data_IF_671040166074
#
_entry.id   IF_671040166074
#
_cell.length_a   1.000
_cell.length_b   1.000
_cell.length_c   1.000
_cell.angle_alpha   90.00
_cell.angle_beta   90.00
_cell.angle_gamma   90.00
#
_symmetry.space_group_name_H-M   'P 1'
#
loop_
_entity.id
_entity.type
_entity.pdbx_description
1 polymer ?
#
# COMPACT_ATOMS: atom_id res chain seq x y z
N UNK A 1 38.12 31.75 -45.45
CA UNK A 1 38.17 33.43 -45.11
C UNK A 1 37.84 33.55 -43.29
N UNK A 2 38.76 34.41 -42.52
CA UNK A 2 38.70 35.33 -41.75
C UNK A 2 38.51 35.45 -40.82
N UNK A 3 39.17 34.83 -39.86
CA UNK A 3 40.42 35.46 -38.34
C UNK A 3 39.68 36.70 -37.84
N UNK A 4 39.93 36.54 -36.40
CA UNK A 4 40.01 37.22 -35.13
C UNK A 4 39.36 37.11 -33.92
N UNK A 5 40.17 36.77 -33.30
CA UNK A 5 41.23 36.83 -32.32
C UNK A 5 41.10 38.53 -31.55
N UNK A 6 41.24 38.42 -30.03
CA UNK A 6 42.24 39.32 -29.29
C UNK A 6 41.50 38.83 -27.18
N UNK A 7 41.83 38.64 -26.37
CA UNK A 7 43.22 39.02 -25.58
C UNK A 7 43.23 40.07 -24.80
N UNK A 8 43.18 40.02 -23.41
CA UNK A 8 43.43 41.15 -23.12
C UNK A 8 43.77 40.73 -20.99
N UNK A 9 44.57 40.29 -20.86
CA UNK A 9 44.95 40.50 -19.45
C UNK A 9 45.37 41.49 -18.58
N UNK A 10 44.93 41.46 -17.09
CA UNK A 10 45.25 42.75 -16.39
C UNK A 10 44.64 42.61 -14.74
N UNK A 11 45.62 42.20 -14.27
CA UNK A 11 45.83 41.76 -12.55
C UNK A 11 46.41 42.96 -12.38
N UNK A 12 45.27 43.66 -10.65
CA UNK A 12 46.54 44.27 -10.08
C UNK A 12 45.22 43.89 -8.72
N UNK A 13 46.10 43.72 -7.55
CA UNK A 13 46.25 43.83 -6.01
C UNK A 13 46.06 45.28 -5.82
N UNK A 14 45.31 45.71 -4.27
CA UNK A 14 46.15 46.41 -3.78
C UNK A 14 44.75 46.03 -2.37
N UNK A 15 45.15 46.14 -1.20
CA UNK A 15 44.00 46.17 -0.10
C UNK A 15 45.23 47.31 0.55
N UNK A 16 44.06 47.87 2.06
CA UNK A 16 43.20 48.22 2.61
C UNK A 16 42.82 49.63 3.10
N UNK A 17 41.38 50.03 3.22
CA UNK A 17 41.55 51.39 3.92
C UNK A 17 39.78 51.11 5.01
N UNK A 18 40.19 51.25 6.46
CA UNK A 18 39.70 51.64 7.48
C UNK A 18 38.49 52.41 7.19
N UNK A 19 37.43 52.18 7.42
CA UNK A 19 36.18 53.31 7.74
C UNK A 19 35.03 52.67 8.50
N UNK A 20 34.92 52.93 9.99
CA UNK A 20 34.17 52.52 10.73
C UNK A 20 32.86 53.09 10.35
N UNK A 21 31.68 52.43 9.92
CA UNK A 21 30.02 53.00 9.98
C UNK A 21 29.67 52.71 10.86
N UNK A 22 28.33 53.80 11.33
CA UNK A 22 27.84 53.05 12.80
C UNK A 22 26.78 52.19 12.97
N UNK A 23 26.73 51.73 13.76
CA UNK A 23 25.31 50.86 14.46
C UNK A 23 24.44 51.48 14.18
N UNK A 24 23.70 51.41 13.11
CA UNK A 24 22.19 51.80 13.29
C UNK A 24 21.28 50.03 13.26
N UNK A 25 20.34 50.11 14.44
CA UNK A 25 19.69 48.95 14.36
C UNK A 25 18.25 49.16 13.77
N UNK A 26 18.11 48.15 12.98
CA UNK A 26 16.66 48.39 12.31
C UNK A 26 15.90 47.41 13.36
N UNK A 27 14.97 48.55 13.14
CA UNK A 27 13.26 47.94 14.55
C UNK A 27 12.90 46.43 13.34
N UNK A 28 12.85 45.48 14.62
CA UNK A 28 11.89 44.50 14.87
C UNK A 28 10.39 44.75 14.27
N UNK A 29 10.34 44.74 12.66
CA UNK A 29 8.53 44.49 12.25
C UNK A 29 8.70 43.29 12.39
N UNK A 30 6.95 43.17 13.47
CA UNK A 30 7.16 41.02 13.90
C UNK A 30 5.95 41.24 12.78
N UNK A 31 6.62 40.50 11.89
CA UNK A 31 5.71 39.81 10.89
C UNK A 31 5.15 38.64 11.83
N UNK A 32 3.85 39.18 12.36
CA UNK A 32 2.62 38.35 12.31
C UNK A 32 2.50 36.83 11.30
N UNK A 33 2.36 35.82 11.95
CA UNK A 33 2.13 34.39 11.50
C UNK A 33 0.66 34.80 10.87
N UNK A 34 0.31 34.53 9.64
CA UNK A 34 -0.99 34.01 9.98
C UNK A 34 -1.31 32.95 10.88
N UNK A 35 -2.21 33.16 12.06
CA UNK A 35 -2.59 32.00 12.69
C UNK A 35 -3.64 30.90 11.79
N UNK A 36 -3.24 30.13 11.87
CA UNK A 36 -4.04 29.06 10.94
C UNK A 36 -4.88 28.61 11.62
N UNK A 37 -6.03 28.84 11.04
CA UNK A 37 -7.68 28.70 11.84
C UNK A 37 -7.24 27.33 11.67
N UNK A 38 -7.17 26.21 12.80
CA UNK A 38 -7.77 25.31 13.34
C UNK A 38 -8.93 24.91 12.60
N UNK A 39 -9.14 23.91 11.56
CA UNK A 39 -10.53 23.56 10.83
C UNK A 39 -10.96 23.32 11.91
N UNK A 40 -12.26 23.47 12.50
CA UNK A 40 -13.08 22.63 13.39
C UNK A 40 -13.12 21.03 12.76
N UNK A 41 -12.81 20.08 14.03
CA UNK A 41 -13.04 18.88 13.05
C UNK A 41 -14.44 18.42 12.57
N UNK A 42 -14.39 17.32 11.45
CA UNK A 42 -15.85 17.47 11.17
C UNK A 42 -17.18 16.73 12.60
N UNK A 43 -18.04 17.22 12.47
CA UNK A 43 -19.56 17.45 13.53
C UNK A 43 -19.53 15.94 13.68
N UNK A 44 -19.46 15.34 14.75
CA UNK A 44 -19.96 13.85 15.27
C UNK A 44 -21.31 13.27 15.68
N UNK A 45 -22.15 12.63 14.98
CA UNK A 45 -23.50 12.57 15.19
C UNK A 45 -24.05 11.72 16.65
N UNK A 46 -25.06 12.57 17.24
CA UNK A 46 -25.60 11.95 18.63
C UNK A 46 -25.77 10.36 18.57
N UNK A 47 -26.42 9.78 17.17
CA UNK A 47 -26.90 8.57 16.59
C UNK A 47 -25.89 8.41 16.24
N UNK A 48 -25.54 6.73 16.31
CA UNK A 48 -24.22 5.94 15.47
C UNK A 48 -25.03 5.52 14.11
N UNK A 49 -24.28 6.42 12.83
CA UNK A 49 -23.95 6.09 11.36
C UNK A 49 -24.20 4.35 11.38
N UNK A 50 -24.76 3.49 10.57
CA UNK A 50 -24.59 1.89 10.39
C UNK A 50 -23.67 1.89 9.14
N UNK A 51 -22.67 1.49 9.20
CA UNK A 51 -21.48 1.30 7.86
C UNK A 51 -21.21 -0.18 7.75
N UNK A 52 -20.89 -0.68 6.72
CA UNK A 52 -20.23 -1.73 5.87
C UNK A 52 -18.71 -1.39 5.78
N UNK A 53 -17.57 -2.07 6.62
CA UNK A 53 -16.59 -2.17 5.85
C UNK A 53 -15.85 -3.63 5.33
N UNK A 54 -15.87 -3.43 4.16
CA UNK A 54 -15.21 -5.05 3.59
C UNK A 54 -13.53 -5.00 4.07
N UNK A 55 -13.04 -6.59 4.44
CA UNK A 55 -11.39 -6.49 4.63
C UNK A 55 -11.32 -8.29 3.75
N UNK A 56 -10.26 -8.36 3.78
CA UNK A 56 -9.65 -9.70 3.50
C UNK A 56 -9.11 -10.45 4.83
N UNK A 57 -9.36 -11.22 4.93
CA UNK A 57 -8.89 -12.47 6.25
C UNK A 57 -7.23 -12.62 6.24
N UNK A 58 -6.47 -11.06 6.36
CA UNK A 58 -5.26 -10.94 6.69
C UNK A 58 -4.82 -10.38 7.52
N UNK A 59 -3.24 -10.73 8.36
CA UNK A 59 -3.31 -9.23 9.23
C UNK A 59 -3.09 -7.50 8.62
N UNK A 60 -2.47 -7.68 7.20
CA UNK A 60 -2.58 -6.45 6.79
C UNK A 60 -4.04 -5.39 7.07
N UNK A 61 -4.88 -6.14 6.35
CA UNK A 61 -6.63 -5.39 6.38
C UNK A 61 -7.06 -5.46 8.09
N UNK A 62 -7.15 -6.64 8.39
CA UNK A 62 -7.42 -6.90 10.11
C UNK A 62 -6.84 -5.60 11.12
N UNK A 63 -5.47 -5.71 11.50
CA UNK A 63 -4.90 -5.06 12.72
C UNK A 63 -5.59 -3.71 12.60
N UNK A 64 -5.55 -3.10 11.19
CA UNK A 64 -6.09 -1.29 12.41
C UNK A 64 -7.58 -1.48 12.16
N UNK A 65 -8.32 -1.88 11.44
CA UNK A 65 -9.71 -2.26 11.74
C UNK A 65 -10.14 -2.84 13.64
N UNK A 66 -9.44 -3.70 13.81
CA UNK A 66 -9.73 -4.63 14.78
C UNK A 66 -9.33 -3.42 16.32
N UNK A 67 -7.94 -3.04 15.51
CA UNK A 67 -7.60 -1.84 16.67
C UNK A 67 -8.55 -0.56 16.92
N UNK A 68 -9.09 -0.36 15.97
CA UNK A 68 -10.32 0.58 16.02
C UNK A 68 -11.21 0.27 16.39
N UNK A 69 -11.38 -0.72 16.40
CA UNK A 69 -12.99 -1.66 17.28
C UNK A 69 -12.69 -1.83 19.00
N UNK A 70 -11.68 -2.01 18.86
CA UNK A 70 -11.23 -2.51 20.27
C UNK A 70 -11.02 -1.32 21.06
N UNK A 71 -10.49 -0.29 20.26
CA UNK A 71 -10.22 1.39 20.85
C UNK A 71 -11.83 1.76 21.29
N UNK A 72 -12.30 1.68 20.85
CA UNK A 72 -13.92 2.43 20.75
C UNK A 72 -13.88 3.38 20.01
N UNK A 73 -12.98 3.35 18.82
CA UNK A 73 -12.79 4.92 17.87
C UNK A 73 -13.67 4.89 16.77
N UNK A 74 -14.20 3.75 16.63
CA UNK A 74 -15.62 3.48 15.60
C UNK A 74 -16.99 4.09 16.17
N UNK A 75 -17.30 4.07 17.64
CA UNK A 75 -18.35 5.00 18.19
C UNK A 75 -17.67 6.30 18.72
N UNK A 76 -16.63 6.76 19.12
CA UNK A 76 -15.85 7.66 19.00
C UNK A 76 -16.51 8.96 17.66
N UNK A 77 -16.42 8.23 16.47
CA UNK A 77 -16.54 8.72 15.27
C UNK A 77 -17.95 8.71 15.04
N UNK A 78 -18.55 8.09 15.81
CA UNK A 78 -20.29 8.00 15.29
C UNK A 78 -20.52 6.83 14.57
N UNK A 79 -20.03 5.77 14.84
CA UNK A 79 -20.08 4.58 13.71
C UNK A 79 -20.25 3.40 14.68
N UNK A 80 -21.66 2.60 14.18
CA UNK A 80 -21.61 1.15 14.04
C UNK A 80 -20.82 -0.04 12.94
N UNK A 81 -20.36 -0.61 13.20
CA UNK A 81 -19.34 -1.42 12.13
C UNK A 81 -20.02 -2.79 12.01
N UNK A 82 -20.08 -3.28 10.70
CA UNK A 82 -20.58 -4.42 10.35
C UNK A 82 -19.27 -4.68 9.01
N UNK A 83 -18.31 -5.92 9.56
CA UNK A 83 -17.42 -6.57 9.12
C UNK A 83 -17.71 -7.18 7.97
N UNK A 84 -17.60 -7.34 6.75
CA UNK A 84 -17.99 -8.12 5.66
C UNK A 84 -16.39 -8.43 4.88
N UNK A 85 -16.70 -9.65 5.14
CA UNK A 85 -15.34 -10.43 4.34
C UNK A 85 -15.18 -11.01 3.01
N UNK A 86 -13.92 -10.67 1.94
CA UNK A 86 -14.04 -11.09 1.11
C UNK A 86 -12.76 -11.93 0.49
N UNK A 87 -12.31 -11.95 -0.77
CA UNK A 87 -11.30 -12.83 -0.94
C UNK A 87 -9.96 -11.70 -1.53
N UNK A 88 -10.34 -10.44 -2.13
CA UNK A 88 -9.66 -9.89 -2.76
C UNK A 88 -10.05 -8.67 -3.22
N UNK A 89 -9.01 -7.77 -3.14
CA UNK A 89 -9.34 -6.39 -3.58
C UNK A 89 -10.44 -6.27 -5.14
N UNK A 90 -10.64 -6.64 -6.19
CA UNK A 90 -11.06 -6.59 -7.30
C UNK A 90 -12.82 -6.79 -6.83
N UNK A 91 -12.73 -8.08 -6.22
CA UNK A 91 -14.21 -8.27 -5.83
C UNK A 91 -14.97 -7.30 -4.99
N UNK A 92 -14.47 -6.85 -3.81
CA UNK A 92 -14.59 -5.56 -2.73
C UNK A 92 -14.93 -4.10 -3.51
N UNK A 93 -13.90 -4.27 -4.42
CA UNK A 93 -14.36 -3.03 -5.44
C UNK A 93 -15.98 -3.12 -6.17
N UNK A 94 -15.69 -4.04 -6.92
CA UNK A 94 -17.48 -4.56 -7.43
C UNK A 94 -18.38 -4.66 -6.33
N UNK A 95 -18.11 -4.69 -5.32
CA UNK A 95 -19.40 -4.61 -4.02
C UNK A 95 -19.64 -2.97 -3.90
N UNK A 96 -18.71 -2.36 -3.92
CA UNK A 96 -18.70 -0.73 -3.76
C UNK A 96 -19.72 -0.47 -4.45
N UNK A 97 -19.13 -0.30 -5.77
CA UNK A 97 -20.07 -0.44 -6.84
C UNK A 97 -21.49 -0.75 -6.64
N UNK A 98 -21.66 -1.65 -6.38
CA UNK A 98 -23.28 -2.14 -6.33
C UNK A 98 -23.84 -1.54 -5.19
N UNK A 99 -23.09 -0.84 -3.97
CA UNK A 99 -23.63 -0.54 -2.86
C UNK A 99 -23.80 -1.14 -1.72
N UNK A 100 -23.43 -1.96 -1.56
CA UNK A 100 -23.75 -2.98 -0.66
C UNK A 100 -22.16 -2.96 0.54
N UNK A 101 -21.34 -2.20 0.40
CA UNK A 101 -20.26 -1.88 0.97
C UNK A 101 -19.71 -0.42 1.46
N UNK A 102 -19.73 0.31 2.24
CA UNK A 102 -19.34 1.52 2.78
C UNK A 102 -17.80 2.03 1.85
N UNK A 103 -16.82 1.12 2.94
CA UNK A 103 -15.53 1.53 3.12
C UNK A 103 -14.97 0.16 3.16
N UNK A 104 -13.56 0.38 2.04
CA UNK A 104 -12.92 -0.94 2.24
C UNK A 104 -11.31 -0.94 2.52
N UNK A 105 -10.81 -1.95 2.87
CA UNK A 105 -9.15 -1.82 2.67
C UNK A 105 -9.04 -2.78 1.74
N UNK A 106 -8.14 -2.07 0.20
CA UNK A 106 -7.49 -3.23 -0.77
C UNK A 106 -5.72 -2.91 -0.85
N UNK A 107 -5.36 -4.16 -0.99
CA UNK A 107 -4.10 -4.05 -1.33
C UNK A 107 -3.59 -3.74 -2.70
N UNK A 108 -2.00 -3.89 -2.93
CA UNK A 108 -1.60 -3.07 -3.87
C UNK A 108 -1.67 -2.74 -5.11
N UNK A 109 -2.29 -4.48 -5.66
CA UNK A 109 -2.55 -4.78 -7.18
C UNK A 109 -4.33 -4.26 -7.24
N UNK A 110 -5.32 -4.21 -6.12
CA UNK A 110 -6.22 -3.34 -6.50
C UNK A 110 -6.05 -2.05 -6.91
N UNK A 111 -4.77 -1.67 -6.82
CA UNK A 111 -4.75 0.23 -6.60
C UNK A 111 -5.23 0.72 -8.16
N UNK A 112 -5.00 -0.16 -9.21
CA UNK A 112 -4.82 0.23 -10.69
C UNK A 112 -6.33 0.67 -11.11
N UNK A 113 -7.41 -0.25 -10.16
CA UNK A 113 -8.71 0.00 -10.57
C UNK A 113 -9.32 1.39 -10.00
N UNK A 114 -8.67 1.85 -9.10
CA UNK A 114 -8.79 3.50 -8.36
C UNK A 114 -8.04 4.69 -9.35
N UNK A 115 -6.81 3.94 -9.90
CA UNK A 115 -6.26 4.88 -11.16
C UNK A 115 -7.21 4.99 -12.08
N UNK A 116 -8.34 4.36 -12.83
CA UNK A 116 -9.53 4.09 -13.31
C UNK A 116 -10.69 4.39 -13.01
N UNK A 117 -10.88 5.17 -12.30
CA UNK A 117 -11.71 6.27 -11.32
C UNK A 117 -12.73 5.05 -10.75
N UNK A 118 -12.61 3.78 -10.26
CA UNK A 118 -13.83 2.69 -9.71
C UNK A 118 -13.45 3.12 -8.52
N UNK A 119 -12.89 3.68 -7.40
CA UNK A 119 -12.84 4.34 -6.24
C UNK A 119 -11.82 4.87 -6.05
N UNK A 120 -11.98 5.48 -4.86
CA UNK A 120 -10.72 6.59 -4.22
C UNK A 120 -9.81 6.01 -3.01
N UNK A 121 -8.80 6.23 -2.94
CA UNK A 121 -7.91 6.37 -1.93
C UNK A 121 -8.38 7.07 -0.67
N UNK A 122 -8.78 6.60 0.17
CA UNK A 122 -8.94 7.94 1.83
C UNK A 122 -7.96 8.12 2.31
N UNK A 123 -7.27 6.82 2.52
CA UNK A 123 -5.82 6.99 3.60
C UNK A 123 -4.85 5.68 3.44
N UNK A 124 -3.73 5.88 3.49
CA UNK A 124 -2.83 4.32 3.60
C UNK A 124 -3.34 3.34 4.85
N UNK A 125 -2.95 2.60 4.89
CA UNK A 125 -3.41 1.36 5.47
C UNK A 125 -2.14 0.69 6.30
N UNK A 126 -1.33 0.69 5.53
CA UNK A 126 0.81 0.08 5.73
C UNK A 126 1.34 -0.28 4.24
N UNK A 127 2.49 -0.10 5.02
CA UNK A 127 3.44 -0.86 4.05
C UNK A 127 3.33 -2.64 3.65
N UNK A 128 3.27 -3.42 2.99
CA UNK A 128 3.27 -4.91 2.93
C UNK A 128 4.42 -5.62 2.99
N UNK A 129 4.97 -6.57 3.40
CA UNK A 129 5.94 -7.21 3.33
C UNK A 129 5.71 -8.64 3.15
N UNK A 130 4.38 -9.10 2.88
CA UNK A 130 3.48 -10.30 3.09
C UNK A 130 3.51 -11.07 1.90
N UNK A 131 4.23 -10.32 0.48
CA UNK A 131 3.58 -11.44 -0.87
C UNK A 131 4.92 -12.47 -1.32
N UNK A 132 4.60 -13.65 -1.35
CA UNK A 132 6.06 -14.11 -2.29
C UNK A 132 5.43 -15.23 -3.47
N UNK A 133 6.50 -15.05 -4.14
CA UNK A 133 6.26 -16.04 -5.40
C UNK A 133 7.49 -17.54 -4.67
N UNK A 134 6.91 -18.57 -4.11
CA UNK A 134 6.96 -20.25 -3.39
C UNK A 134 7.28 -20.78 -4.80
N UNK A 135 8.65 -21.60 -5.31
CA UNK A 135 8.17 -22.97 -5.98
C UNK A 135 8.37 -24.45 -5.26
N UNK A 136 7.98 -25.19 -5.72
CA UNK A 136 8.12 -26.79 -4.78
C UNK A 136 9.20 -27.64 -5.73
N UNK A 137 10.30 -27.61 -4.45
CA UNK A 137 11.31 -28.51 -5.23
C UNK A 137 11.26 -29.88 -6.13
N UNK A 138 9.99 -30.60 -5.08
CA UNK A 138 9.44 -32.08 -5.89
C UNK A 138 9.37 -31.89 -7.01
N UNK A 139 8.77 -30.67 -7.73
CA UNK A 139 7.80 -30.30 -8.99
C UNK A 139 9.36 -29.58 -9.89
N UNK A 140 10.43 -29.78 -9.47
CA UNK A 140 11.47 -29.30 -10.44
C UNK A 140 11.77 -27.41 -10.33
N UNK A 141 11.14 -27.25 -9.43
CA UNK A 141 10.99 -25.32 -9.45
C UNK A 141 11.90 -25.05 -8.11
N UNK A 142 13.53 -24.81 -8.18
CA UNK A 142 14.40 -24.29 -7.03
C UNK A 142 15.00 -23.14 -7.67
N UNK A 143 14.80 -22.07 -8.51
CA UNK A 143 15.44 -20.59 -9.37
C UNK A 143 14.24 -20.84 -9.87
N UNK A 144 14.11 -19.19 -9.78
CA UNK A 144 13.21 -18.11 -11.27
C UNK A 144 13.08 -18.91 -12.64
N UNK A 145 14.33 -18.95 -12.65
CA UNK A 145 14.75 -19.48 -14.16
C UNK A 145 13.99 -21.17 -14.31
N UNK A 146 13.55 -21.49 -13.45
CA UNK A 146 12.91 -23.24 -13.27
C UNK A 146 11.46 -22.81 -13.79
N UNK A 147 11.15 -21.48 -13.70
CA UNK A 147 9.66 -20.83 -13.63
C UNK A 147 8.89 -21.43 -15.31
N UNK A 148 10.13 -21.56 -16.41
CA UNK A 148 9.94 -21.45 -17.63
C UNK A 148 8.90 -22.63 -17.76
N UNK A 149 8.06 -22.56 -18.23
CA UNK A 149 6.68 -23.38 -19.23
C UNK A 149 5.97 -24.19 -17.70
N UNK A 150 6.34 -23.89 -16.57
CA UNK A 150 5.81 -24.22 -15.68
C UNK A 150 4.57 -23.62 -14.94
N UNK A 151 3.55 -24.21 -14.40
CA UNK A 151 2.54 -24.07 -13.78
C UNK A 151 2.25 -23.33 -12.72
N UNK A 152 2.39 -22.00 -12.97
CA UNK A 152 2.26 -20.76 -11.97
C UNK A 152 1.34 -20.54 -11.64
N UNK A 153 0.34 -20.86 -10.13
CA UNK A 153 -0.75 -20.41 -9.44
C UNK A 153 -0.56 -18.85 -9.12
N UNK A 154 -1.72 -17.57 -9.46
CA UNK A 154 -1.87 -16.70 -9.10
C UNK A 154 -3.33 -16.02 -8.93
N UNK A 155 -3.17 -14.83 -8.03
CA UNK A 155 -4.76 -13.87 -8.66
C UNK A 155 -4.32 -13.22 -8.85
N UNK A 156 -5.64 -12.87 -10.10
CA UNK A 156 -5.63 -11.42 -11.35
C UNK A 156 -5.72 -10.19 -10.56
N UNK A 157 -5.10 -9.50 -10.60
CA UNK A 157 -5.93 -7.60 -10.48
C UNK A 157 -5.45 -7.84 -8.55
N UNK A 158 -4.35 -8.69 -8.29
CA UNK A 158 -3.90 -8.60 -6.46
C UNK A 158 -2.67 -8.19 -6.78
N UNK A 159 -1.95 -8.47 -5.33
CA UNK A 159 -0.64 -7.96 -4.96
C UNK A 159 0.04 -9.04 -5.40
N UNK A 160 -0.27 -10.64 -5.58
CA UNK A 160 -0.05 -11.93 -6.52
C UNK A 160 0.32 -11.93 -7.85
N UNK A 161 -0.33 -10.94 -8.72
CA UNK A 161 0.15 -11.13 -9.69
C UNK A 161 1.58 -9.97 -9.65
N UNK A 162 1.42 -8.57 -8.97
CA UNK A 162 2.30 -8.12 -9.34
C UNK A 162 3.84 -8.97 -8.72
N UNK A 163 3.74 -9.56 -7.29
CA UNK A 163 5.25 -9.50 -6.66
C UNK A 163 5.56 -10.91 -8.14
N UNK A 164 4.64 -11.76 -8.73
CA UNK A 164 5.23 -12.68 -9.62
C UNK A 164 5.58 -12.39 -11.22
N UNK A 165 4.96 -11.38 -11.42
CA UNK A 165 5.51 -10.47 -12.66
C UNK A 165 7.20 -9.79 -12.42
N UNK A 166 7.05 -8.99 -11.16
CA UNK A 166 8.48 -9.11 -10.21
C UNK A 166 9.45 -9.69 -10.45
N UNK A 167 8.90 -11.09 -9.69
CA UNK A 167 9.62 -11.90 -9.87
C UNK A 167 10.50 -12.51 -10.76
N UNK A 168 9.89 -12.81 -12.13
CA UNK A 168 9.88 -13.25 -13.66
C UNK A 168 10.85 -12.22 -14.46
N UNK A 169 10.68 -11.06 -13.73
CA UNK A 169 11.66 -10.00 -14.40
C UNK A 169 13.10 -10.32 -14.07
N UNK A 170 13.33 -11.12 -12.85
CA UNK A 170 14.79 -11.12 -12.29
C UNK A 170 15.66 -11.80 -13.23
N UNK A 171 14.84 -12.78 -14.02
CA UNK A 171 15.24 -13.97 -14.96
C UNK A 171 14.90 -13.54 -16.62
N UNK A 172 14.37 -12.33 -16.36
CA UNK A 172 13.63 -11.49 -17.97
C UNK A 172 12.73 -12.67 -18.51
N UNK A 173 11.98 -13.10 -17.35
CA UNK A 173 10.67 -14.30 -18.01
C UNK A 173 9.55 -13.12 -17.80
N UNK A 174 8.43 -13.27 -18.44
CA UNK A 174 6.90 -12.72 -18.28
C UNK A 174 5.86 -13.60 -18.35
N UNK A 175 4.85 -12.94 -18.29
CA UNK A 175 3.77 -14.32 -17.54
C UNK A 175 3.63 -14.71 -19.29
N UNK A 176 3.85 -14.67 -20.54
CA UNK A 176 3.65 -15.78 -21.56
C UNK A 176 4.88 -16.74 -21.27
N UNK A 177 5.78 -16.55 -20.88
CA UNK A 177 7.29 -17.74 -20.26
C UNK A 177 6.69 -19.13 -19.58
N UNK A 178 5.32 -18.96 -18.63
CA UNK A 178 4.62 -20.23 -18.03
C UNK A 178 3.11 -20.02 -18.09
N UNK A 179 3.05 -21.45 -17.89
CA UNK A 179 1.58 -21.64 -17.84
C UNK A 179 0.43 -20.86 -16.54
N UNK A 180 0.09 -19.54 -16.96
CA UNK A 180 0.17 -19.24 -15.79
C UNK A 180 -1.45 -19.16 -15.28
N UNK A 181 -1.49 -19.76 -14.30
CA UNK A 181 -3.20 -20.48 -13.88
C UNK A 181 -3.98 -19.71 -12.98
N UNK A 182 -5.05 -19.09 -13.14
CA UNK A 182 -5.88 -17.64 -12.67
C UNK A 182 -6.63 -18.62 -11.45
N UNK A 183 -7.06 -18.29 -9.87
CA UNK A 183 -7.41 -18.56 -9.15
C UNK A 183 -7.33 -18.08 -7.70
N UNK A 184 -8.77 -18.19 -7.12
CA UNK A 184 -9.01 -17.45 -5.66
C UNK A 184 -7.39 -18.07 -4.74
N UNK A 185 -7.06 -16.93 -4.16
CA UNK A 185 -6.14 -16.67 -3.16
C UNK A 185 -5.83 -18.37 -2.12
N UNK A 186 -7.52 -18.46 -1.55
CA UNK A 186 -7.84 -19.69 -1.00
C UNK A 186 -7.33 -21.60 -1.66
N UNK A 187 -7.77 -21.29 -2.98
CA UNK A 187 -7.38 -22.12 -4.17
C UNK A 187 -5.94 -22.23 -3.82
N UNK A 188 -5.06 -21.25 -4.36
CA UNK A 188 -4.24 -21.13 -4.61
C UNK A 188 -3.09 -22.09 -3.61
N UNK A 189 -3.03 -22.10 -2.47
CA UNK A 189 -2.48 -22.92 -1.18
C UNK A 189 -2.90 -24.15 -1.26
N UNK A 190 -4.22 -24.42 -1.60
CA UNK A 190 -4.58 -25.97 -1.68
C UNK A 190 -4.04 -26.72 -3.06
N UNK A 191 -3.96 -25.70 -4.19
CA UNK A 191 -3.26 -26.39 -5.58
C UNK A 191 -1.91 -26.64 -5.38
N UNK A 192 -1.12 -25.38 -4.25
CA UNK A 192 0.14 -25.80 -4.52
C UNK A 192 0.69 -26.99 -3.45
N UNK A 193 -0.19 -27.17 -2.32
CA UNK A 193 0.17 -28.10 -1.09
C UNK A 193 -0.32 -29.99 -1.79
N UNK A 194 -1.56 -29.75 -2.60
CA UNK A 194 -1.23 -31.00 -3.14
C UNK A 194 -0.73 -31.37 -4.36
N UNK A 195 0.50 -30.09 -4.95
CA UNK A 195 1.28 -30.46 -6.34
C UNK A 195 0.07 -30.11 -7.62
N UNK A 196 -0.94 -29.77 -7.60
CA UNK A 196 -1.63 -29.22 -8.75
C UNK A 196 -0.96 -28.49 -10.11
N UNK A 197 0.08 -27.54 -9.17
CA UNK A 197 0.90 -26.19 -9.77
C UNK A 197 2.57 -26.57 -9.24
N UNK A 198 2.99 -26.28 -10.30
CA UNK A 198 4.35 -26.09 -9.65
C UNK A 198 5.34 -25.11 -8.76
N UNK A 199 4.65 -24.20 -9.08
CA UNK A 199 4.82 -22.70 -8.14
C UNK A 199 3.70 -21.95 -7.78
N UNK A 200 3.20 -21.27 -6.87
CA UNK A 200 2.33 -20.06 -6.93
C UNK A 200 3.07 -18.94 -6.16
N UNK A 201 2.11 -18.12 -6.07
CA UNK A 201 2.28 -16.38 -6.05
C UNK A 201 1.29 -16.07 -4.83
N UNK A 202 1.30 -15.74 -4.05
CA UNK A 202 0.14 -15.01 -3.01
C UNK A 202 0.63 -14.53 -1.78
N UNK A 203 -0.06 -13.99 -0.82
CA UNK A 203 0.41 -13.85 0.62
C UNK A 203 0.18 -14.20 1.99
N UNK A 204 0.67 -13.56 2.75
CA UNK A 204 0.52 -13.93 4.24
C UNK A 204 -1.31 -13.82 4.89
N UNK A 205 -2.12 -14.94 4.94
CA UNK A 205 -1.14 -16.34 6.16
C UNK A 205 -1.09 -17.57 4.99
N UNK A 206 -1.65 -17.29 4.00
CA UNK A 206 -1.66 -18.60 2.52
C UNK A 206 -0.15 -18.67 2.19
N UNK A 207 0.81 -17.81 2.28
CA UNK A 207 2.40 -18.45 1.90
C UNK A 207 3.23 -19.17 3.71
N UNK A 208 2.68 -18.47 4.67
CA UNK A 208 2.90 -19.27 6.18
C UNK A 208 2.28 -20.42 6.47
N UNK A 209 1.16 -20.63 5.35
CA UNK A 209 0.67 -22.05 5.46
C UNK A 209 1.22 -22.95 4.49
N UNK A 210 1.63 -22.81 3.37
CA UNK A 210 2.20 -23.53 2.87
C UNK A 210 3.64 -23.49 2.62
N UNK A 211 4.60 -22.77 3.54
CA UNK A 211 5.60 -22.92 3.91
C UNK A 211 5.75 -23.98 4.61
N UNK A 212 4.41 -24.42 5.87
CA UNK A 212 4.69 -25.16 6.49
C UNK A 212 4.18 -26.36 6.51
N UNK A 213 3.17 -26.70 5.47
CA UNK A 213 3.02 -27.82 4.80
C UNK A 213 3.56 -28.41 3.71
N UNK A 214 4.66 -27.52 3.03
CA UNK A 214 5.59 -28.27 2.13
C UNK A 214 6.97 -28.08 2.72
N UNK A 215 7.22 -27.30 3.82
CA UNK A 215 8.79 -27.91 4.85
C UNK A 215 9.68 -27.38 3.63
N UNK A 216 10.89 -28.18 3.81
CA UNK A 216 12.01 -27.89 2.76
C UNK A 216 11.72 -28.06 1.58
N UNK A 217 10.49 -28.74 0.93
CA UNK A 217 10.06 -28.62 -0.40
C UNK A 217 9.80 -27.09 -1.08
N UNK A 218 9.45 -26.07 0.02
CA UNK A 218 9.16 -24.77 -0.61
C UNK A 218 10.30 -23.87 -0.52
N UNK A 219 10.31 -23.39 -2.11
CA UNK A 219 11.30 -22.39 -2.22
C UNK A 219 10.72 -21.38 -1.87
N UNK A 220 11.40 -19.93 -1.29
CA UNK A 220 11.15 -18.29 -1.73
C UNK A 220 11.91 -17.65 -2.97
N UNK A 221 11.41 -17.65 -3.93
CA UNK A 221 11.99 -17.19 -5.59
C UNK A 221 12.06 -15.44 -5.49
N UNK A 222 11.00 -15.55 -4.86
CA UNK A 222 10.95 -14.05 -4.85
C UNK A 222 9.85 -13.26 -3.98
N UNK A 223 10.16 -12.21 -3.05
CA UNK A 223 9.03 -11.40 -2.23
C UNK A 223 9.27 -9.67 -2.18
N UNK A 224 8.42 -9.37 -1.58
CA UNK A 224 8.57 -8.03 -1.08
C UNK A 224 9.70 -7.56 -1.54
N UNK A 225 10.25 -8.28 -0.10
CA UNK A 225 11.51 -7.34 0.29
C UNK A 225 12.65 -7.19 -0.48
N UNK A 226 12.46 -8.09 -2.11
CA UNK A 226 13.44 -7.90 -2.49
C UNK A 226 13.37 -6.78 -3.90
N UNK A 227 12.51 -6.01 -3.71
CA UNK A 227 11.75 -5.29 -4.54
C UNK A 227 11.76 -3.87 -4.09
N UNK A 228 12.08 -3.63 -2.74
CA UNK A 228 11.83 -2.31 -2.11
C UNK A 228 12.11 -0.68 -2.72
N UNK A 229 13.49 -1.15 -3.39
CA UNK A 229 14.02 0.05 -4.43
C UNK A 229 12.64 -0.14 -5.93
N UNK A 230 12.55 -0.91 -6.17
CA UNK A 230 11.35 -0.73 -7.51
C UNK A 230 10.10 -0.61 -7.53
N UNK A 231 9.29 -1.55 -6.30
CA UNK A 231 8.43 -1.86 -5.96
C UNK A 231 7.91 -1.52 -4.83
N UNK A 232 7.13 -0.71 -4.11
CA UNK A 232 6.63 -0.77 -2.80
C UNK A 232 5.26 -0.79 -2.34
N UNK A 233 4.89 -2.16 -1.60
CA UNK A 233 3.84 -2.61 -1.39
C UNK A 233 3.21 -2.18 -0.65
N UNK A 234 2.07 -0.95 -0.80
CA UNK A 234 1.24 -0.25 -0.24
C UNK A 234 0.01 -0.73 -0.19
N UNK A 235 -0.90 -0.78 1.37
CA UNK A 235 -2.22 -1.12 1.12
C UNK A 235 -2.95 0.34 1.89
N UNK A 236 -4.75 0.45 1.58
CA UNK A 236 -5.04 1.68 1.80
C UNK A 236 -6.72 1.31 1.46
N UNK A 237 -7.28 2.28 2.65
CA UNK A 237 -8.42 2.61 2.75
C UNK A 237 -9.20 3.28 1.61
N UNK A 238 -10.43 2.72 1.24
CA UNK A 238 -11.13 3.20 -0.20
C UNK A 238 -12.37 3.79 -0.05
N UNK A 239 -13.03 4.75 -0.51
CA UNK A 239 -14.54 4.38 -0.92
C UNK A 239 -15.03 4.95 -2.14
N UNK A 240 -16.26 5.36 -2.13
CA UNK A 240 -16.73 5.35 -3.73
C UNK A 240 -16.50 7.04 -3.97
N UNK A 241 -16.27 7.33 -5.24
CA UNK A 241 -15.66 8.40 -5.57
C UNK A 241 -17.12 9.52 -5.14
N UNK A 242 -18.42 9.50 -5.41
CA UNK A 242 -19.99 10.12 -5.06
C UNK A 242 -19.36 10.14 -3.63
N UNK A 243 -19.12 9.09 -2.82
CA UNK A 243 -18.99 9.42 -1.38
C UNK A 243 -17.93 10.36 -0.61
N UNK A 244 -16.62 10.42 -1.12
CA UNK A 244 -15.61 11.42 -0.93
C UNK A 244 -16.26 12.29 -1.24
N UNK A 245 -17.07 12.73 -2.25
CA UNK A 245 -17.73 13.92 -3.04
C UNK A 245 -18.80 14.40 -1.77
N UNK A 246 -19.36 13.84 -1.46
CA UNK A 246 -20.84 14.20 -1.14
C UNK A 246 -21.26 14.09 0.26
N UNK A 247 -20.36 13.42 1.15
CA UNK A 247 -20.49 12.73 2.62
C UNK A 247 -18.93 13.24 2.90
N UNK A 248 -17.88 13.90 2.75
CA UNK A 248 -17.06 14.43 3.14
C UNK A 248 -16.76 14.04 4.44
N UNK A 249 -17.57 14.63 5.46
CA UNK A 249 -17.61 14.75 7.01
C UNK A 249 -17.81 13.25 7.56
N UNK A 250 -18.41 12.29 6.96
CA UNK A 250 -18.33 10.81 7.29
C UNK A 250 -17.30 10.40 6.78
N UNK A 251 -16.81 10.54 5.81
CA UNK A 251 -15.11 9.76 5.19
C UNK A 251 -14.10 10.32 6.40
N UNK A 252 -14.05 11.73 6.65
CA UNK A 252 -12.89 12.01 7.23
C UNK A 252 -12.92 11.67 8.78
N UNK A 253 -14.53 11.33 9.29
CA UNK A 253 -14.72 9.97 10.29
C UNK A 253 -14.14 9.29 10.38
N UNK A 254 -14.03 8.46 9.28
CA UNK A 254 -13.58 7.31 9.16
C UNK A 254 -12.27 7.67 9.03
N UNK A 255 -11.86 8.32 8.61
CA UNK A 255 -10.21 8.21 8.55
C UNK A 255 -9.79 8.65 9.74
N UNK A 256 -10.25 9.07 10.75
CA UNK A 256 -9.58 9.61 11.83
C UNK A 256 -9.83 8.59 12.74
N UNK A 257 -11.01 7.15 12.83
CA UNK A 257 -11.22 6.36 13.54
C UNK A 257 -10.07 5.53 12.95
N UNK A 258 -9.52 4.91 11.88
CA UNK A 258 -8.64 4.02 10.93
C UNK A 258 -7.44 5.14 11.96
N UNK A 259 -6.88 6.05 11.79
CA UNK A 259 -5.51 6.47 12.21
C UNK A 259 -5.77 6.38 13.88
N UNK A 260 -6.75 6.34 14.53
CA UNK A 260 -6.75 6.42 16.19
C UNK A 260 -6.62 4.64 16.15
N UNK A 261 -7.42 4.17 15.19
CA UNK A 261 -6.70 2.28 15.60
C UNK A 261 -5.33 2.00 15.00
N UNK A 262 -4.79 2.47 14.22
CA UNK A 262 -3.04 3.13 14.07
C UNK A 262 -2.39 3.59 14.86
N UNK A 263 -2.47 4.10 15.63
CA UNK A 263 -1.64 4.93 16.16
C UNK A 263 -1.78 3.93 17.56
N UNK A 264 -2.93 3.65 18.23
CA UNK A 264 -2.82 2.45 19.55
C UNK A 264 -2.01 1.07 18.97
N UNK A 265 -2.19 0.60 17.82
CA UNK A 265 -1.17 -0.10 17.32
C UNK A 265 0.42 -0.10 17.29
N UNK A 266 0.72 1.24 17.09
CA UNK A 266 2.06 1.98 16.68
C UNK A 266 2.46 2.20 18.52
N UNK A 267 1.71 2.34 19.35
CA UNK A 267 2.46 2.99 20.40
C UNK A 267 1.87 1.88 21.66
N UNK A 268 1.09 0.99 21.60
CA UNK A 268 0.42 0.37 22.53
C UNK A 268 0.64 -1.50 22.16
N UNK A 269 1.83 -1.78 21.58
CA UNK A 269 1.65 -2.85 20.88
C UNK A 269 1.48 -4.04 22.04
N UNK A 270 2.46 -4.19 22.86
CA UNK A 270 2.52 -4.86 24.18
C UNK A 270 0.87 -5.27 24.57
N UNK A 271 -0.14 -4.28 24.40
CA UNK A 271 -1.55 -4.74 24.98
C UNK A 271 -2.45 -5.51 24.08
#
# INVERSE_FOLDING_TARGET
MAVGMLAGCGSKTNAPADNQVKEETPATEATAEPATEEAAGPEIPTELEHIKVAYMPNYASLATIVAAEGTGAFEKYGFDVELVEFADGPTIISAMESGSIDYAYIGTGAHKLCVQGRADVICFAQLSNADAVIGNTDMGVNTVEDLKGKKVAYSSGTSSEEILKATLGKANLTMDDIEAVEMDASAITTAMVSGKVDACATWSPNTLTIYNELGDKAVELGANKDFTDTNVSVSSFIAMPDKVKNDRDQVIRFVEAMYAGSDFRNTDFDQ
#
